data_IF_294786693445
#
_entry.id   IF_294786693445
#
_cell.length_a   1.000
_cell.length_b   1.000
_cell.length_c   1.000
_cell.angle_alpha   90.00
_cell.angle_beta   90.00
_cell.angle_gamma   90.00
#
_symmetry.space_group_name_H-M   'P 1'
#
loop_
_entity.id
_entity.type
_entity.pdbx_description
1 polymer ?
#
# COMPACT_ATOMS: atom_id res chain seq x y z
N UNK A 1 -14.90 -11.86 -20.93
CA UNK A 1 -13.93 -12.03 -20.21
C UNK A 1 -15.10 -10.96 -19.22
N UNK A 2 -15.16 -11.94 -17.99
CA UNK A 2 -15.76 -11.52 -16.22
C UNK A 2 -14.60 -10.33 -15.80
N UNK A 3 -15.23 -9.62 -15.66
CA UNK A 3 -14.75 -8.50 -15.13
C UNK A 3 -14.72 -8.63 -13.51
N UNK A 4 -13.16 -8.55 -13.17
CA UNK A 4 -12.83 -9.15 -11.50
C UNK A 4 -13.53 -7.50 -10.88
N UNK A 5 -14.54 -8.53 -9.49
CA UNK A 5 -15.11 -7.32 -8.50
C UNK A 5 -13.71 -6.25 -8.45
N UNK A 6 -13.98 -5.18 -8.31
CA UNK A 6 -12.52 -4.75 -7.16
C UNK A 6 -12.33 -4.60 -6.39
N UNK A 7 -13.23 -5.55 -5.27
CA UNK A 7 -12.51 -6.04 -4.10
C UNK A 7 -11.73 -7.39 -4.21
N UNK A 8 -11.86 -7.63 -5.59
CA UNK A 8 -10.49 -8.98 -5.59
C UNK A 8 -9.60 -8.13 -6.44
N UNK A 9 -8.77 -7.05 -6.41
CA UNK A 9 -7.65 -6.80 -6.74
C UNK A 9 -6.54 -6.10 -5.92
N UNK A 10 -5.44 -6.42 -5.91
CA UNK A 10 -4.14 -5.92 -5.19
C UNK A 10 -3.43 -5.19 -5.65
N UNK A 11 -3.53 -3.81 -4.97
CA UNK A 11 -2.39 -2.99 -5.91
C UNK A 11 -0.89 -3.07 -4.39
N UNK A 12 -0.10 -2.96 -5.48
CA UNK A 12 1.14 -2.78 -4.67
C UNK A 12 1.21 -0.78 -5.22
N UNK A 13 2.06 -0.15 -4.27
CA UNK A 13 2.40 0.94 -4.34
C UNK A 13 3.59 1.35 -3.48
N UNK A 14 4.44 1.37 -4.49
CA UNK A 14 6.07 2.24 -4.42
C UNK A 14 6.05 3.46 -3.60
N UNK A 15 6.77 3.63 -2.82
CA UNK A 15 7.11 4.90 -2.20
C UNK A 15 5.22 5.07 -1.60
N UNK A 16 4.55 4.50 -1.06
CA UNK A 16 3.20 5.09 -0.73
C UNK A 16 3.54 5.73 0.63
N UNK A 17 4.40 5.27 1.39
CA UNK A 17 5.00 6.46 2.63
C UNK A 17 4.93 7.74 2.12
N UNK A 18 4.95 8.44 1.09
CA UNK A 18 5.44 9.70 0.47
C UNK A 18 4.26 10.63 0.33
N UNK A 19 4.85 11.46 -0.17
CA UNK A 19 4.09 13.31 -0.45
C UNK A 19 3.04 11.94 -1.47
N UNK A 20 2.90 12.18 -3.39
CA UNK A 20 2.43 11.42 -3.87
C UNK A 20 1.88 10.04 -3.32
N UNK A 21 2.36 9.39 -2.64
CA UNK A 21 2.08 7.80 -2.62
C UNK A 21 1.55 7.91 -1.61
N UNK A 22 1.34 8.63 -0.58
CA UNK A 22 -0.35 8.49 0.47
C UNK A 22 -1.63 8.68 -0.30
N UNK A 23 -1.64 10.35 -0.79
CA UNK A 23 -2.30 10.56 -1.78
C UNK A 23 -3.26 9.50 -2.61
N UNK A 24 -2.48 8.91 -3.42
CA UNK A 24 -2.85 8.02 -4.16
C UNK A 24 -3.62 6.42 -3.14
N UNK A 25 -2.69 6.32 -1.99
CA UNK A 25 -3.22 5.33 -1.47
C UNK A 25 -4.40 5.86 -1.20
N UNK A 26 -4.89 6.75 -0.34
CA UNK A 26 -6.06 7.15 -0.11
C UNK A 26 -7.66 6.73 -0.97
N UNK A 27 -7.33 7.54 -2.22
CA UNK A 27 -7.70 7.30 -3.40
C UNK A 27 -8.11 5.81 -3.21
N UNK A 28 -7.37 4.86 -3.79
CA UNK A 28 -7.43 3.30 -4.01
C UNK A 28 -7.95 2.47 -2.74
N UNK A 29 -7.84 3.00 -1.77
CA UNK A 29 -8.59 2.42 -0.76
C UNK A 29 -10.25 2.51 -0.75
N UNK A 30 -10.54 3.92 -1.04
CA UNK A 30 -11.89 4.60 -1.00
C UNK A 30 -12.43 3.71 -2.45
N UNK A 31 -11.81 3.40 -3.07
CA UNK A 31 -12.27 2.58 -4.62
C UNK A 31 -12.82 1.34 -3.99
N UNK A 32 -11.85 1.13 -2.84
CA UNK A 32 -12.72 -0.64 -2.74
C UNK A 32 -11.30 -1.78 -2.98
N UNK A 33 -10.19 -1.16 -3.35
CA UNK A 33 -9.11 -2.12 -3.31
C UNK A 33 -8.47 -2.57 -2.22
N UNK A 34 -7.75 -3.66 -1.99
CA UNK A 34 -6.52 -3.81 -1.36
C UNK A 34 -5.17 -2.94 -2.16
N UNK A 35 -4.30 -2.63 -1.02
CA UNK A 35 -3.28 -2.07 -1.45
C UNK A 35 -2.16 -2.59 0.09
N UNK A 36 -1.08 -3.08 -0.86
CA UNK A 36 0.33 -2.93 -0.51
C UNK A 36 1.03 -1.69 -0.46
N UNK A 37 1.82 -1.57 0.43
CA UNK A 37 2.95 -0.32 0.26
C UNK A 37 4.18 -1.19 0.29
N UNK A 38 5.35 -0.63 -0.34
CA UNK A 38 6.39 -0.47 -0.37
C UNK A 38 7.29 0.89 -0.38
N UNK A 39 8.10 0.78 0.93
CA UNK A 39 8.65 1.97 1.04
C UNK A 39 10.11 2.00 2.05
N UNK A 40 11.21 2.62 1.81
CA UNK A 40 12.24 2.37 2.61
C UNK A 40 12.51 3.45 3.85
N UNK A 41 11.35 4.99 3.77
CA UNK A 41 11.76 5.67 4.26
C UNK A 41 12.86 6.70 4.29
N UNK A 42 13.51 6.83 3.30
CA UNK A 42 14.06 7.55 2.87
C UNK A 42 14.37 9.10 2.97
N UNK A 43 13.11 9.41 2.40
CA UNK A 43 12.47 10.56 2.12
C UNK A 43 11.00 11.04 2.40
N UNK A 44 10.49 9.74 2.97
CA UNK A 44 9.09 9.42 4.34
C UNK A 44 9.49 9.32 5.03
N UNK A 45 8.03 9.29 6.29
CA UNK A 45 7.50 8.64 7.34
C UNK A 45 6.86 7.92 7.38
N UNK A 46 6.97 6.86 8.29
CA UNK A 46 5.80 5.78 8.35
C UNK A 46 4.69 6.07 9.35
N UNK A 47 4.67 7.84 10.32
CA UNK A 47 3.12 8.17 10.37
C UNK A 47 2.42 8.58 9.00
N UNK A 48 2.83 9.00 7.81
CA UNK A 48 2.30 9.12 6.77
C UNK A 48 1.82 7.84 6.77
N UNK A 49 1.38 6.99 6.48
CA UNK A 49 0.71 5.35 6.75
C UNK A 49 0.02 5.68 7.82
N UNK A 50 0.35 5.64 9.00
CA UNK A 50 -0.93 5.76 9.92
C UNK A 50 -1.41 7.00 9.63
N UNK A 51 -1.42 7.79 9.36
CA UNK A 51 -2.60 9.32 8.85
C UNK A 51 -3.36 8.67 7.92
N UNK A 52 -2.96 8.11 6.31
CA UNK A 52 -3.74 7.10 5.91
C UNK A 52 -4.71 6.42 6.48
N UNK A 53 -4.09 5.41 7.27
CA UNK A 53 -5.17 4.23 8.23
C UNK A 53 -6.22 5.42 8.89
N UNK A 54 -6.14 6.45 9.39
CA UNK A 54 -7.22 7.29 10.17
C UNK A 54 -7.98 8.28 8.91
N UNK A 55 -7.81 8.47 7.97
CA UNK A 55 -8.39 9.41 7.07
C UNK A 55 -9.61 8.61 6.25
N UNK A 56 -8.90 7.27 5.72
CA UNK A 56 -9.83 6.00 5.28
C UNK A 56 -10.77 5.58 6.39
N UNK A 57 -10.69 5.68 7.73
CA UNK A 57 -11.11 4.74 8.85
C UNK A 57 -10.88 3.64 8.91
N UNK A 58 -11.40 2.87 9.99
CA UNK A 58 -10.95 1.46 10.25
C UNK A 58 -11.26 0.19 9.71
N UNK A 59 -12.45 0.66 8.41
CA UNK A 59 -12.75 -1.09 7.78
C UNK A 59 -11.88 -0.85 6.79
N UNK A 60 -11.49 0.48 5.59
CA UNK A 60 -10.89 0.51 4.58
C UNK A 60 -9.09 0.36 5.21
N UNK A 61 -8.62 0.75 5.97
CA UNK A 61 -7.18 0.54 6.69
C UNK A 61 -7.00 -0.90 7.10
N UNK A 62 -7.90 -1.92 7.44
CA UNK A 62 -7.96 -3.31 7.18
C UNK A 62 -7.51 -3.61 6.02
N UNK A 63 -7.57 -3.06 4.46
CA UNK A 63 -7.22 -3.47 3.01
C UNK A 63 -6.07 -2.82 3.40
N UNK A 64 -5.31 -2.09 3.82
CA UNK A 64 -3.78 -1.54 3.71
C UNK A 64 -2.82 -2.04 4.80
N UNK A 65 -2.09 -2.87 4.13
CA UNK A 65 -0.57 -3.41 4.42
C UNK A 65 1.11 -2.51 3.90
N UNK A 66 1.86 -2.76 5.07
CA UNK A 66 2.59 -1.54 4.80
C UNK A 66 3.96 -2.29 5.11
N UNK A 67 4.79 -2.40 4.09
CA UNK A 67 6.06 -3.22 3.99
C UNK A 67 7.54 -2.16 4.17
N UNK A 68 8.27 -2.19 5.12
CA UNK A 68 9.61 -1.34 5.24
C UNK A 68 10.50 -2.33 4.37
N UNK A 69 11.24 -1.38 3.39
CA UNK A 69 11.66 -2.03 2.54
C UNK A 69 12.06 -1.71 1.08
N UNK A 70 13.17 -1.50 0.37
CA UNK A 70 14.14 -0.89 -0.88
C UNK A 70 13.47 -1.90 -1.64
N UNK A 71 13.38 -1.19 -2.99
CA UNK A 71 13.45 -1.73 -4.39
C UNK A 71 14.27 -2.29 -4.70
N UNK A 72 15.91 -1.69 -4.44
CA UNK A 72 16.92 -1.40 -5.44
C UNK A 72 16.80 -3.07 -4.32
N UNK A 73 16.76 -3.67 -3.24
CA UNK A 73 17.13 -4.58 -2.82
C UNK A 73 15.90 -6.24 -3.13
N UNK A 74 16.86 -6.93 -3.71
CA UNK A 74 15.68 -8.21 -4.36
C UNK A 74 15.54 -9.09 -3.10
N UNK A 75 16.03 -9.15 -2.12
CA UNK A 75 15.05 -10.18 -1.28
C UNK A 75 14.02 -9.59 -0.34
N UNK A 76 14.09 -8.04 -0.44
CA UNK A 76 12.76 -7.31 0.28
C UNK A 76 11.41 -7.33 -0.98
N UNK A 77 12.15 -7.13 -2.29
CA UNK A 77 10.73 -7.82 -2.77
C UNK A 77 10.32 -9.32 -3.09
N UNK A 78 11.37 -10.26 -3.13
CA UNK A 78 11.07 -11.78 -2.50
C UNK A 78 10.14 -11.90 -1.77
N UNK A 79 10.54 -11.06 -0.49
CA UNK A 79 9.53 -11.68 0.88
C UNK A 79 8.23 -10.51 0.39
N UNK A 80 8.25 -9.74 0.10
CA UNK A 80 7.17 -8.58 -0.13
C UNK A 80 6.14 -9.82 -1.37
N UNK A 81 6.81 -9.98 -2.15
CA UNK A 81 5.79 -10.83 -3.10
C UNK A 81 5.23 -12.08 -2.59
N UNK A 82 6.03 -12.63 -1.74
CA UNK A 82 5.59 -13.95 -0.68
C UNK A 82 4.43 -14.03 0.09
N UNK A 83 4.10 -12.33 0.36
CA UNK A 83 3.20 -12.32 1.12
C UNK A 83 1.93 -11.52 0.86
N UNK A 84 2.10 -11.05 -0.94
CA UNK A 84 1.03 -10.23 -1.35
C UNK A 84 0.51 -10.55 -2.86
N UNK A 85 0.44 -12.41 -2.37
CA UNK A 85 -0.63 -13.37 -3.15
C UNK A 85 -1.79 -13.69 -2.78
#
# INVERSE_FOLDING_TARGET
MGSLSIDQQHILVTGGAGFIGTHTVVQLLNEGFRVSIIDNLDNSVEEAVNRVRGLVGPQLSKKLDFHLGDLRNKEDLENLFSVTT
#
